data_IF_921999017338
#
_entry.id   IF_921999017338
#
_cell.length_a   1.000
_cell.length_b   1.000
_cell.length_c   1.000
_cell.angle_alpha   90.00
_cell.angle_beta   90.00
_cell.angle_gamma   90.00
#
_symmetry.space_group_name_H-M   'P 1'
#
loop_
_entity.id
_entity.type
_entity.pdbx_description
1 polymer ?
#
# COMPACT_ATOMS: atom_id res chain seq x y z
N UNK A 1 23.84 -20.54 29.28
CA UNK A 1 23.15 -19.63 28.39
C UNK A 1 22.51 -20.77 26.95
N UNK A 2 20.76 -21.21 26.89
CA UNK A 2 20.10 -21.85 26.11
C UNK A 2 20.43 -20.95 25.31
N UNK A 3 21.16 -21.92 23.90
CA UNK A 3 21.54 -21.55 22.64
C UNK A 3 19.92 -21.01 21.59
N UNK A 4 19.79 -19.93 22.00
CA UNK A 4 18.83 -19.89 21.54
C UNK A 4 19.04 -19.35 19.62
N UNK A 5 18.28 -19.35 19.05
CA UNK A 5 18.23 -19.72 17.55
C UNK A 5 17.55 -18.52 17.01
N UNK A 6 18.46 -17.66 16.32
CA UNK A 6 17.66 -16.71 15.63
C UNK A 6 16.62 -17.21 14.32
N UNK A 7 15.37 -16.41 14.78
CA UNK A 7 14.07 -16.72 14.01
C UNK A 7 14.47 -16.25 12.24
N UNK A 8 14.31 -17.63 11.44
CA UNK A 8 14.17 -17.81 9.91
C UNK A 8 12.88 -18.00 9.62
N UNK A 9 11.86 -17.08 8.89
CA UNK A 9 11.00 -17.42 8.19
C UNK A 9 11.03 -16.52 6.83
N UNK A 10 10.74 -17.85 5.92
CA UNK A 10 10.94 -17.57 4.32
C UNK A 10 9.36 -17.86 3.80
N UNK A 11 8.75 -17.29 2.44
CA UNK A 11 8.14 -17.82 1.76
C UNK A 11 8.07 -18.66 1.43
N UNK A 12 7.21 -19.25 0.59
CA UNK A 12 7.36 -20.62 0.05
C UNK A 12 8.27 -20.60 -1.58
N UNK A 13 8.51 -19.27 -1.68
CA UNK A 13 9.55 -18.93 -2.63
C UNK A 13 10.73 -18.68 -2.30
N UNK A 14 11.15 -19.18 -1.13
CA UNK A 14 12.31 -19.24 -0.05
C UNK A 14 13.10 -17.71 0.35
N UNK A 15 12.33 -16.34 -0.20
CA UNK A 15 12.33 -15.41 0.43
C UNK A 15 12.40 -14.89 1.62
N UNK A 16 13.22 -14.82 2.37
CA UNK A 16 13.19 -14.24 3.79
C UNK A 16 12.35 -12.98 4.04
N UNK A 17 11.95 -12.99 4.87
CA UNK A 17 10.52 -12.23 5.32
C UNK A 17 11.37 -11.03 6.22
N UNK A 18 11.15 -9.93 6.01
CA UNK A 18 12.12 -8.82 6.59
C UNK A 18 11.64 -8.74 8.19
N UNK A 19 10.95 -9.30 8.81
CA UNK A 19 10.94 -9.11 10.47
C UNK A 19 11.89 -8.09 10.99
N UNK A 20 13.30 -8.65 10.90
CA UNK A 20 13.94 -7.95 11.63
C UNK A 20 14.51 -6.36 11.03
N UNK A 21 14.11 -6.41 10.11
CA UNK A 21 14.47 -4.92 9.11
C UNK A 21 13.23 -3.93 9.78
N UNK A 22 11.98 -4.56 8.89
CA UNK A 22 10.90 -3.77 9.45
C UNK A 22 10.74 -3.50 11.20
N UNK A 23 11.42 -4.45 12.16
CA UNK A 23 11.45 -3.87 13.67
C UNK A 23 12.46 -2.90 14.09
N UNK A 24 13.25 -2.93 13.54
CA UNK A 24 14.52 -2.12 13.79
C UNK A 24 14.39 -0.46 13.17
N UNK A 25 13.24 -0.45 11.98
CA UNK A 25 12.51 1.01 11.85
C UNK A 25 11.81 1.16 12.37
N UNK A 26 11.02 -0.03 13.03
CA UNK A 26 9.49 0.45 13.88
C UNK A 26 10.10 1.06 15.04
N UNK A 27 10.98 0.62 15.62
CA UNK A 27 11.86 1.44 17.26
C UNK A 27 12.18 2.92 16.76
N UNK A 28 13.10 2.61 15.71
CA UNK A 28 13.22 4.06 15.47
C UNK A 28 12.05 4.95 14.98
N UNK A 29 11.07 5.21 14.60
CA UNK A 29 9.90 5.32 14.60
C UNK A 29 9.05 5.79 15.33
N UNK A 30 8.83 4.38 16.47
CA UNK A 30 8.76 4.63 17.99
C UNK A 30 9.57 5.63 18.76
N UNK A 31 10.90 5.81 18.61
CA UNK A 31 11.42 6.92 19.01
C UNK A 31 11.35 8.22 18.62
N UNK A 32 10.97 8.36 17.59
CA UNK A 32 10.72 9.85 17.32
C UNK A 32 9.47 10.40 17.20
N UNK A 33 8.20 9.25 17.59
CA UNK A 33 7.20 9.37 18.10
C UNK A 33 7.06 9.65 19.57
N UNK A 34 8.05 8.94 20.19
CA UNK A 34 8.05 9.61 22.00
C UNK A 34 8.55 11.29 21.86
N UNK A 35 9.35 11.43 21.27
CA UNK A 35 10.49 13.04 21.11
C UNK A 35 8.99 13.70 20.58
N UNK A 36 8.50 13.49 19.86
CA UNK A 36 6.84 14.18 19.03
C UNK A 36 5.90 14.41 19.99
N UNK A 37 5.62 13.41 21.35
CA UNK A 37 4.72 13.27 22.30
C UNK A 37 4.03 12.68 21.74
N UNK A 38 3.87 11.68 20.90
CA UNK A 38 2.68 10.88 20.58
C UNK A 38 2.07 9.84 21.19
N UNK A 39 1.20 10.11 22.05
CA UNK A 39 0.88 8.98 23.12
C UNK A 39 0.81 6.95 22.51
N UNK A 40 0.76 6.87 21.31
CA UNK A 40 1.31 6.10 21.11
C UNK A 40 2.60 5.28 20.64
N UNK A 41 3.30 5.96 20.95
CA UNK A 41 4.68 5.98 20.38
C UNK A 41 5.23 3.95 21.81
N UNK A 42 4.47 4.29 22.67
CA UNK A 42 5.02 2.93 23.31
C UNK A 42 4.37 1.85 22.34
N UNK A 43 3.38 1.57 21.83
CA UNK A 43 2.46 0.72 21.57
C UNK A 43 2.97 0.53 20.42
N UNK A 44 3.61 1.60 19.30
CA UNK A 44 4.26 1.54 18.35
C UNK A 44 5.55 0.05 18.23
N UNK A 45 6.29 0.69 19.64
CA UNK A 45 7.40 0.00 20.14
C UNK A 45 7.61 -1.02 20.19
N UNK A 46 6.25 -1.68 20.84
CA UNK A 46 5.84 -3.17 21.17
C UNK A 46 5.44 -3.68 19.62
N UNK A 47 5.13 -3.36 18.93
CA UNK A 47 4.07 -3.58 17.60
C UNK A 47 5.14 -4.77 17.07
N UNK A 48 4.66 -6.10 17.15
CA UNK A 48 5.39 -7.27 16.40
C UNK A 48 6.64 -7.94 17.17
N UNK A 49 6.63 -7.31 19.20
CA UNK A 49 7.53 -8.02 19.63
C UNK A 49 7.75 -9.11 19.86
N UNK A 50 6.97 -10.01 19.84
CA UNK A 50 6.26 -11.45 20.21
C UNK A 50 5.47 -12.41 19.04
N UNK A 51 6.45 -13.23 18.19
CA UNK A 51 5.91 -13.55 16.92
C UNK A 51 5.30 -15.33 16.99
N UNK A 52 4.56 -15.94 17.15
CA UNK A 52 3.86 -16.84 17.43
C UNK A 52 3.66 -17.72 15.33
N UNK A 53 4.58 -18.45 15.70
CA UNK A 53 4.18 -19.44 14.49
C UNK A 53 3.66 -20.77 14.46
N UNK A 54 3.00 -21.24 13.41
CA UNK A 54 2.42 -23.07 13.66
C UNK A 54 3.62 -23.33 12.58
N UNK A 55 3.85 -24.32 12.48
CA UNK A 55 4.88 -25.36 11.24
C UNK A 55 3.91 -26.36 11.23
N UNK A 56 4.26 -26.92 9.54
CA UNK A 56 3.84 -27.47 9.06
C UNK A 56 5.07 -28.45 8.93
N UNK A 57 4.35 -30.34 8.99
CA UNK A 57 5.54 -31.71 8.33
C UNK A 57 6.74 -30.67 7.51
N UNK A 58 6.61 -30.14 6.48
CA UNK A 58 7.43 -29.42 5.27
C UNK A 58 8.37 -28.29 5.88
N UNK A 59 8.06 -27.81 7.16
CA UNK A 59 8.71 -26.77 7.48
C UNK A 59 8.21 -25.56 7.42
N UNK A 60 6.96 -25.39 7.02
CA UNK A 60 6.88 -23.68 6.23
C UNK A 60 5.64 -23.52 7.77
N UNK A 61 6.23 -22.20 7.80
CA UNK A 61 5.74 -21.35 9.00
C UNK A 61 4.41 -20.64 8.80
N UNK A 62 3.65 -20.47 9.32
CA UNK A 62 2.12 -19.28 9.22
C UNK A 62 1.77 -18.81 10.61
N UNK A 63 2.21 -17.54 10.78
CA UNK A 63 1.78 -16.62 11.58
C UNK A 63 0.88 -16.58 12.25
N UNK A 64 0.62 -17.59 13.55
CA UNK A 64 -0.50 -17.49 14.36
C UNK A 64 -0.83 -16.46 14.78
N UNK A 65 0.08 -15.51 15.59
CA UNK A 65 0.05 -15.02 16.45
C UNK A 65 0.58 -13.92 16.77
N UNK A 66 0.73 -12.66 16.79
CA UNK A 66 1.32 -11.44 17.08
C UNK A 66 0.26 -10.02 17.44
N UNK A 67 0.72 -9.40 17.85
CA UNK A 67 0.33 -7.77 18.20
C UNK A 67 0.84 -6.76 16.78
N UNK A 68 -0.55 -6.21 16.37
CA UNK A 68 0.00 -5.40 15.56
C UNK A 68 -0.13 -3.40 16.06
N UNK A 69 0.62 -2.45 16.17
CA UNK A 69 -0.06 -1.16 16.47
C UNK A 69 -1.34 -0.35 15.60
N UNK A 70 -0.89 -1.14 14.16
CA UNK A 70 -1.95 -0.47 13.54
C UNK A 70 -1.94 1.22 13.07
N UNK A 71 -0.53 1.33 13.69
CA UNK A 71 -0.04 3.08 13.08
C UNK A 71 0.15 3.05 11.66
N UNK A 72 0.26 4.24 11.13
CA UNK A 72 0.12 4.71 9.66
C UNK A 72 1.29 4.55 9.32
N UNK A 73 2.03 4.68 9.38
CA UNK A 73 3.50 4.68 9.30
C UNK A 73 4.28 3.90 9.90
N UNK A 74 4.08 2.99 10.62
CA UNK A 74 4.77 1.81 11.41
C UNK A 74 4.99 0.70 10.22
N UNK A 75 6.75 0.93 10.11
CA UNK A 75 6.77 -0.27 9.29
C UNK A 75 6.52 -1.68 8.78
N UNK A 76 6.31 -2.30 10.16
CA UNK A 76 5.52 -3.64 10.33
C UNK A 76 4.43 -4.06 9.56
N UNK A 77 3.63 -2.64 10.48
CA UNK A 77 1.91 -2.55 10.12
C UNK A 77 2.06 -2.34 8.70
N UNK A 78 3.12 -1.66 7.89
CA UNK A 78 2.39 -1.04 6.41
C UNK A 78 3.04 -2.31 5.85
N UNK A 79 3.79 -3.17 5.89
CA UNK A 79 4.59 -4.19 5.40
C UNK A 79 3.44 -5.23 5.19
N UNK A 80 2.68 -5.47 6.65
CA UNK A 80 1.41 -6.74 6.38
C UNK A 80 0.73 -6.01 5.48
N UNK A 81 -0.04 -4.72 5.79
CA UNK A 81 -1.07 -4.18 4.82
C UNK A 81 -0.95 -4.03 3.43
N UNK A 82 -0.03 -3.84 3.18
CA UNK A 82 0.28 -3.92 1.51
C UNK A 82 0.11 -5.30 1.15
N UNK A 83 1.16 -6.35 1.90
CA UNK A 83 0.83 -7.58 1.06
C UNK A 83 -0.86 -8.45 1.25
N UNK A 84 -1.32 -7.84 2.10
CA UNK A 84 -3.21 -7.89 2.34
C UNK A 84 -3.69 -7.19 1.43
N UNK A 85 -3.32 -5.97 0.92
CA UNK A 85 -4.34 -4.73 -0.01
C UNK A 85 -4.04 -5.99 -1.00
N UNK A 86 -2.63 -6.48 -1.60
CA UNK A 86 -2.17 -6.91 -3.01
C UNK A 86 -2.88 -8.47 -2.74
N UNK A 87 -2.91 -9.22 -2.12
CA UNK A 87 -3.66 -10.56 -2.17
C UNK A 87 -5.23 -9.98 -2.41
N UNK A 88 -5.77 -9.39 -1.67
CA UNK A 88 -7.06 -8.95 -1.84
C UNK A 88 -7.58 -8.41 -3.42
N UNK A 89 -7.00 -7.23 -3.42
CA UNK A 89 -6.50 -6.62 -4.67
C UNK A 89 -6.60 -7.95 -6.17
N UNK A 90 -5.69 -8.69 -5.84
CA UNK A 90 -5.51 -9.92 -6.98
C UNK A 90 -6.90 -10.72 -7.02
N UNK A 91 -7.60 -11.00 -5.87
CA UNK A 91 -9.01 -11.84 -5.89
C UNK A 91 -9.97 -11.19 -6.53
N UNK A 92 -10.09 -9.45 -6.08
CA UNK A 92 -11.33 -8.69 -6.98
C UNK A 92 -10.65 -8.68 -8.27
N UNK A 93 -9.32 -8.42 -9.06
CA UNK A 93 -9.29 -8.44 -10.31
C UNK A 93 -9.10 -9.80 -10.79
N UNK A 94 -9.47 -11.19 -10.42
CA UNK A 94 -9.64 -11.78 -11.26
C UNK A 94 -10.93 -12.30 -11.49
N UNK A 95 -12.19 -11.99 -10.36
CA UNK A 95 -13.31 -12.34 -10.10
C UNK A 95 -13.79 -10.91 -11.24
N UNK A 96 -12.85 -9.68 -11.68
CA UNK A 96 -13.72 -8.62 -12.31
C UNK A 96 -13.30 -9.08 -14.08
N UNK A 97 -12.57 -9.45 -14.17
CA UNK A 97 -12.14 -10.64 -15.08
C UNK A 97 -13.14 -11.47 -15.41
N UNK A 98 -13.15 -12.71 -14.72
CA UNK A 98 -14.40 -13.64 -14.74
C UNK A 98 -16.07 -12.82 -15.18
N UNK A 99 -16.19 -11.62 -14.31
CA UNK A 99 -17.83 -11.11 -14.64
C UNK A 99 -17.47 -10.33 -16.34
N UNK A 100 -16.42 -9.57 -16.36
CA UNK A 100 -16.42 -8.96 -17.77
C UNK A 100 -15.50 -9.05 -18.76
N UNK A 101 -14.96 -10.44 -18.97
CA UNK A 101 -13.80 -11.16 -19.90
C UNK A 101 -13.27 -10.38 -21.21
N UNK A 102 -13.82 -9.28 -21.53
CA UNK A 102 -13.73 -8.80 -22.91
C UNK A 102 -13.22 -7.32 -21.87
N UNK A 103 -12.97 -6.49 -20.63
CA UNK A 103 -12.44 -5.52 -19.80
C UNK A 103 -11.25 -5.81 -19.72
N UNK A 104 -10.18 -4.63 -20.19
CA UNK A 104 -8.86 -3.80 -20.31
C UNK A 104 -8.95 -3.60 -19.15
N UNK A 105 -7.40 -3.80 -18.76
CA UNK A 105 -7.03 -2.44 -17.30
C UNK A 105 -5.97 -1.56 -18.17
N UNK A 106 -6.17 -0.26 -17.49
CA UNK A 106 -5.38 0.89 -17.46
C UNK A 106 -4.70 1.06 -16.22
N UNK A 107 -3.14 1.66 -16.23
CA UNK A 107 -2.69 2.24 -15.41
C UNK A 107 -2.33 3.80 -15.67
N UNK A 108 -2.81 4.54 -14.32
CA UNK A 108 -3.33 5.46 -14.18
C UNK A 108 -2.15 6.42 -13.45
N UNK A 109 -1.32 7.36 -14.00
CA UNK A 109 -0.60 8.19 -12.69
C UNK A 109 -1.03 9.52 -12.65
N UNK A 110 -1.59 9.69 -11.70
CA UNK A 110 -1.73 11.29 -11.17
C UNK A 110 -1.18 12.01 -10.42
N UNK A 111 -0.23 13.37 -10.94
CA UNK A 111 0.36 13.57 -10.19
C UNK A 111 0.13 15.11 -10.06
N UNK A 112 1.13 15.77 -9.04
CA UNK A 112 0.46 17.39 -9.15
C UNK A 112 1.97 17.65 -8.41
N UNK A 113 1.83 19.64 -8.07
CA UNK A 113 3.53 19.51 -7.62
C UNK A 113 3.52 19.86 -6.49
N UNK A 114 4.91 19.34 -5.81
CA UNK A 114 5.78 18.97 -4.47
C UNK A 114 4.88 19.92 -3.32
N UNK A 115 4.66 19.80 -2.63
CA UNK A 115 3.66 20.98 -1.44
C UNK A 115 4.68 20.67 -0.23
N UNK A 116 4.23 21.62 0.57
CA UNK A 116 4.62 21.85 2.15
C UNK A 116 3.88 20.68 2.93
N UNK A 117 4.49 20.61 3.92
CA UNK A 117 3.98 19.74 5.07
C UNK A 117 2.62 20.36 5.86
N UNK A 118 2.47 21.47 5.73
CA UNK A 118 1.23 22.79 6.17
C UNK A 118 0.36 22.28 5.06
N UNK A 119 0.60 22.00 4.09
CA UNK A 119 -0.35 21.98 2.81
C UNK A 119 -0.59 20.44 2.44
N UNK A 120 0.27 19.75 2.56
CA UNK A 120 -0.58 18.39 2.16
C UNK A 120 -1.44 17.90 2.74
N UNK A 121 -2.13 18.04 4.15
CA UNK A 121 -3.45 17.37 4.10
C UNK A 121 -4.54 17.94 2.98
N UNK A 122 -4.75 19.51 3.53
CA UNK A 122 -5.74 19.66 2.32
C UNK A 122 -5.51 19.27 0.99
N UNK A 123 -4.25 19.22 0.19
CA UNK A 123 -3.82 18.59 -0.72
C UNK A 123 -4.10 17.19 -1.12
N UNK A 124 -3.96 16.23 -0.48
CA UNK A 124 -4.54 15.21 -0.10
C UNK A 124 -6.35 14.74 -0.22
N UNK A 125 -7.00 15.82 0.40
CA UNK A 125 -7.95 15.77 0.75
C UNK A 125 -8.83 16.28 -1.01
N UNK A 126 -8.27 17.43 -1.73
CA UNK A 126 -8.53 17.73 -2.55
C UNK A 126 -8.20 17.33 -3.52
N UNK A 127 -7.47 16.34 -4.25
CA UNK A 127 -7.24 15.14 -4.70
C UNK A 127 -7.87 14.22 -4.69
N UNK A 128 -8.74 13.48 -4.00
CA UNK A 128 -9.60 12.73 -3.02
C UNK A 128 -10.92 13.16 -3.95
N UNK A 129 -11.34 14.59 -3.83
CA UNK A 129 -12.26 14.87 -4.59
C UNK A 129 -12.21 15.31 -5.98
N UNK A 130 -11.17 15.29 -6.26
CA UNK A 130 -10.93 15.66 -7.78
C UNK A 130 -10.59 14.08 -8.69
N UNK A 131 -10.13 13.31 -7.59
CA UNK A 131 -10.42 11.95 -8.15
C UNK A 131 -12.17 11.21 -8.55
N UNK A 132 -12.61 11.76 -7.77
CA UNK A 132 -14.39 10.92 -7.95
C UNK A 132 -14.90 11.94 -8.86
N UNK A 133 -14.61 13.19 -9.21
CA UNK A 133 -15.09 14.02 -10.41
C UNK A 133 -15.01 14.08 -11.73
N UNK A 134 -13.18 13.22 -11.66
CA UNK A 134 -12.93 12.54 -12.62
C UNK A 134 -13.51 11.84 -13.61
N UNK A 135 -13.97 10.81 -12.76
CA UNK A 135 -14.73 9.72 -12.84
C UNK A 135 -15.98 9.72 -13.72
N UNK A 136 -16.60 10.61 -13.05
CA UNK A 136 -17.94 11.34 -13.57
C UNK A 136 -18.01 11.86 -14.84
N UNK A 137 -16.70 12.58 -15.39
CA UNK A 137 -16.96 13.53 -16.43
C UNK A 137 -17.70 12.09 -17.56
N UNK A 138 -18.36 12.82 -18.43
CA UNK A 138 -18.82 11.64 -19.69
C UNK A 138 -18.29 11.15 -20.82
N UNK A 139 -16.91 11.29 -20.91
CA UNK A 139 -15.80 10.16 -21.42
C UNK A 139 -15.28 9.42 -20.68
N UNK A 140 -14.78 9.24 -19.50
CA UNK A 140 -14.72 8.62 -18.23
C UNK A 140 -15.26 7.55 -18.16
N UNK A 141 -16.74 8.07 -17.42
CA UNK A 141 -17.69 7.33 -16.93
C UNK A 141 -18.83 6.69 -18.11
N UNK A 142 -18.79 6.75 -19.84
CA UNK A 142 -18.79 6.09 -20.68
C UNK A 142 -18.31 4.76 -20.51
N UNK A 143 -16.90 4.95 -20.17
CA UNK A 143 -15.71 3.53 -20.47
C UNK A 143 -15.79 3.06 -19.73
N UNK A 144 -16.13 3.58 -18.01
CA UNK A 144 -15.17 2.79 -16.86
C UNK A 144 -16.21 1.69 -16.55
N UNK A 145 -15.66 0.56 -16.55
CA UNK A 145 -15.94 -0.50 -15.51
C UNK A 145 -15.84 -0.23 -14.23
N UNK A 146 -14.87 0.05 -13.65
CA UNK A 146 -14.44 0.05 -11.94
C UNK A 146 -13.18 0.63 -11.97
N UNK A 147 -12.62 1.20 -10.64
CA UNK A 147 -11.26 1.43 -10.43
C UNK A 147 -10.97 1.19 -9.09
N UNK A 148 -9.74 1.20 -8.74
CA UNK A 148 -8.79 1.30 -7.62
C UNK A 148 -7.87 2.21 -7.69
N UNK A 149 -7.72 3.13 -6.75
CA UNK A 149 -6.26 4.07 -6.30
C UNK A 149 -6.11 3.65 -5.15
N UNK A 150 -4.63 4.28 -5.04
CA UNK A 150 -3.85 4.30 -3.95
C UNK A 150 -3.24 5.55 -3.95
N UNK A 151 -3.29 6.65 -2.94
CA UNK A 151 -2.29 7.98 -2.94
C UNK A 151 -0.68 7.29 -2.64
N UNK A 152 0.37 7.70 -2.66
CA UNK A 152 1.67 7.72 -2.15
C UNK A 152 2.49 8.73 -2.02
N UNK A 153 3.10 9.15 -1.13
CA UNK A 153 3.52 10.71 -1.28
C UNK A 153 4.96 9.99 -0.80
N UNK A 154 5.67 10.89 -1.64
CA UNK A 154 7.51 10.49 -1.44
C UNK A 154 7.95 12.18 -0.97
N UNK A 155 8.93 11.85 0.16
CA UNK A 155 10.03 12.97 0.51
C UNK A 155 10.58 13.32 -0.33
N UNK A 156 11.12 14.77 -0.75
CA UNK A 156 12.33 15.49 -1.12
C UNK A 156 12.98 16.41 0.18
N UNK A 157 14.28 15.61 0.15
CA UNK A 157 14.94 16.57 1.17
C UNK A 157 16.33 16.99 1.17
N UNK A 158 16.06 17.47 -0.57
CA UNK A 158 17.32 18.17 -1.18
C UNK A 158 16.88 19.30 -0.80
N UNK A 159 15.70 20.48 -0.23
CA UNK A 159 15.32 21.82 -0.33
C UNK A 159 15.51 22.39 1.59
N UNK A 160 15.35 23.48 1.39
CA UNK A 160 15.92 24.31 3.09
C UNK A 160 14.48 23.53 4.00
N UNK A 161 13.74 23.57 2.96
CA UNK A 161 12.47 22.29 3.96
C UNK A 161 11.73 21.14 3.59
N UNK A 162 11.37 20.24 3.73
CA UNK A 162 10.99 18.97 3.24
C UNK A 162 9.77 19.36 2.40
N UNK A 163 9.80 18.68 0.89
CA UNK A 163 9.00 19.16 0.69
C UNK A 163 7.99 17.53 0.42
N UNK A 164 6.86 17.24 -0.27
CA UNK A 164 6.17 16.23 -0.19
C UNK A 164 5.82 16.56 -1.72
N UNK A 165 6.28 15.13 -2.72
CA UNK A 165 5.83 15.11 -3.61
C UNK A 165 4.63 13.78 -3.49
N UNK A 166 2.96 13.93 -4.09
CA UNK A 166 2.23 13.13 -3.76
C UNK A 166 1.57 12.97 -5.05
N UNK A 167 1.19 11.76 -4.87
CA UNK A 167 0.33 11.08 -6.21
C UNK A 167 -0.53 10.42 -6.09
N UNK A 168 -1.48 10.14 -7.27
CA UNK A 168 -2.27 8.54 -7.03
C UNK A 168 -1.32 7.82 -8.38
N UNK A 169 -1.64 6.17 -8.16
CA UNK A 169 -1.70 5.08 -8.62
C UNK A 169 -3.31 4.43 -9.09
N UNK A 170 -3.61 4.60 -10.11
CA UNK A 170 -5.17 4.19 -10.33
C UNK A 170 -4.81 3.32 -11.42
N UNK A 171 -5.41 1.98 -10.87
CA UNK A 171 -5.63 0.49 -12.01
C UNK A 171 -7.57 0.77 -12.26
N UNK A 172 -7.87 1.35 -13.39
CA UNK A 172 -8.44 1.68 -14.44
C UNK A 172 -9.42 0.04 -14.95
N UNK A 173 -10.09 -0.36 -14.59
CA UNK A 173 -10.73 -1.28 -15.36
C UNK A 173 -12.03 -0.97 -16.76
N UNK A 174 -11.66 -1.07 -17.65
CA UNK A 174 -12.66 0.00 -18.91
C UNK A 174 -12.74 -1.45 -20.04
N UNK A 175 -13.64 -0.72 -20.35
CA UNK A 175 -14.59 -1.76 -21.68
C UNK A 175 -13.80 -1.67 -22.89
N UNK A 176 -13.79 -2.89 -23.38
CA UNK A 176 -13.31 -2.87 -24.74
C UNK A 176 -13.15 -1.92 -25.68
N UNK A 177 -14.54 -1.39 -25.71
CA UNK A 177 -14.71 -0.39 -27.00
C UNK A 177 -14.32 0.85 -26.39
N UNK A 178 -13.39 1.08 -25.10
CA UNK A 178 -12.29 2.23 -24.86
C UNK A 178 -11.25 2.55 -26.24
N UNK A 179 -10.68 1.21 -26.66
CA UNK A 179 -10.04 1.07 -27.38
C UNK A 179 -9.88 1.71 -29.03
N UNK A 180 -11.70 1.73 -29.09
CA UNK A 180 -12.07 1.80 -30.69
C UNK A 180 -12.77 3.28 -30.70
N UNK A 181 -12.25 3.97 -31.71
CA UNK A 181 -12.98 5.40 -31.69
C UNK A 181 -13.00 6.36 -30.93
N UNK A 182 -12.40 7.49 -31.50
CA UNK A 182 -12.06 8.87 -30.88
C UNK A 182 -12.80 8.86 -30.01
N UNK A 183 -14.93 8.74 -30.06
CA UNK A 183 -15.63 8.94 -29.03
C UNK A 183 -15.48 8.12 -27.77
N UNK A 184 -14.40 7.30 -27.55
CA UNK A 184 -14.42 6.41 -26.53
C UNK A 184 -12.76 6.04 -25.67
N UNK A 185 -11.76 6.51 -26.67
CA UNK A 185 -10.36 6.61 -26.32
C UNK A 185 -10.13 7.65 -25.59
N UNK A 186 -9.42 7.72 -24.28
CA UNK A 186 -8.92 8.90 -23.67
C UNK A 186 -7.74 8.73 -24.38
N UNK A 187 -7.03 10.24 -24.36
CA UNK A 187 -5.47 10.44 -24.72
C UNK A 187 -4.53 10.65 -23.65
N UNK A 188 -3.11 10.37 -23.33
CA UNK A 188 -2.95 11.16 -22.20
C UNK A 188 -2.90 12.46 -21.89
N UNK A 189 -3.32 13.49 -23.26
CA UNK A 189 -3.73 14.83 -22.92
C UNK A 189 -5.00 14.99 -22.51
N UNK A 190 -6.16 14.22 -23.25
CA UNK A 190 -7.09 14.40 -22.31
C UNK A 190 -7.73 13.75 -21.15
N UNK A 191 -6.68 12.89 -20.49
CA UNK A 191 -6.33 12.82 -19.12
C UNK A 191 -5.81 13.63 -18.44
N UNK A 192 -4.70 14.43 -18.84
CA UNK A 192 -4.16 15.61 -18.45
C UNK A 192 -4.91 16.61 -18.05
N UNK A 193 -5.88 16.82 -19.01
CA UNK A 193 -7.02 17.99 -19.15
C UNK A 193 -7.89 17.98 -17.73
N UNK A 194 -8.38 16.56 -17.98
CA UNK A 194 -9.16 16.41 -16.87
C UNK A 194 -8.69 15.92 -15.65
N UNK A 195 -7.77 15.48 -15.22
CA UNK A 195 -7.25 16.00 -14.40
C UNK A 195 -6.93 17.61 -13.39
N UNK A 196 -6.08 18.18 -14.33
CA UNK A 196 -6.25 19.87 -14.10
C UNK A 196 -7.18 20.12 -14.42
N UNK A 197 -8.84 19.91 -14.29
CA UNK A 197 -9.63 20.80 -14.59
C UNK A 197 -10.06 20.25 -13.18
N UNK A 198 -10.12 19.04 -12.54
CA UNK A 198 -11.15 18.18 -11.44
C UNK A 198 -10.17 18.80 -10.30
N UNK A 199 -8.89 19.39 -10.49
CA UNK A 199 -7.68 19.47 -9.41
C UNK A 199 -8.16 21.19 -9.22
N UNK A 200 -8.45 21.85 -10.61
CA UNK A 200 -8.44 23.43 -10.68
C UNK A 200 -7.07 24.00 -10.28
N UNK A 201 -6.42 23.03 -11.01
CA UNK A 201 -4.79 23.47 -11.08
C UNK A 201 -4.90 24.78 -12.27
N UNK A 202 -4.05 25.65 -12.06
CA UNK A 202 -3.59 27.07 -12.96
C UNK A 202 -2.05 26.69 -13.82
N UNK A 203 -1.51 25.81 -13.67
CA UNK A 203 -0.91 24.53 -14.36
C UNK A 203 -1.19 23.45 -14.78
N UNK A 204 -0.25 22.58 -15.61
CA UNK A 204 -0.71 21.43 -16.16
C UNK A 204 0.21 20.80 -15.46
N UNK A 205 -0.55 19.55 -14.82
CA UNK A 205 0.15 18.09 -14.25
C UNK A 205 0.59 17.45 -14.98
N UNK A 206 1.53 16.57 -14.64
CA UNK A 206 2.10 15.48 -15.51
C UNK A 206 1.39 13.76 -15.29
N UNK A 207 0.31 13.66 -16.27
CA UNK A 207 -0.38 12.13 -16.06
C UNK A 207 0.13 11.20 -17.13
N UNK A 208 0.86 9.74 -16.52
CA UNK A 208 0.75 9.01 -17.23
C UNK A 208 -0.37 8.12 -17.16
N UNK A 209 -0.36 7.58 -18.72
CA UNK A 209 -1.65 6.30 -18.93
C UNK A 209 -0.62 5.28 -19.50
N UNK A 210 -1.12 4.02 -19.38
CA UNK A 210 -0.62 3.01 -20.25
C UNK A 210 -1.52 1.82 -20.32
N UNK A 211 -1.54 0.52 -20.91
CA UNK A 211 -2.44 -0.36 -20.94
C UNK A 211 -1.91 -1.31 -20.53
N UNK A 212 -1.96 -1.87 -19.44
CA UNK A 212 -1.63 -3.58 -18.65
C UNK A 212 -1.49 -4.24 -19.76
N UNK A 213 -0.66 -4.53 -19.73
CA UNK A 213 -0.43 -5.71 -20.83
C UNK A 213 -0.42 -7.07 -20.31
N UNK A 214 -0.54 -8.12 -20.89
CA UNK A 214 -0.14 -9.54 -20.44
C UNK A 214 0.99 -9.82 -20.50
N UNK A 215 1.61 -10.03 -19.60
CA UNK A 215 3.14 -10.74 -18.82
C UNK A 215 3.59 -11.55 -20.11
N UNK A 216 4.17 -12.15 -21.13
CA UNK A 216 4.21 -13.32 -21.20
C UNK A 216 5.55 -14.13 -20.91
N UNK A 217 6.67 -12.79 -20.35
CA UNK A 217 8.23 -13.32 -20.57
C UNK A 217 8.29 -13.37 -18.84
N UNK A 218 7.64 -13.22 -17.94
CA UNK A 218 7.86 -13.67 -16.69
C UNK A 218 6.79 -14.34 -16.05
N UNK A 219 7.15 -15.32 -14.95
CA UNK A 219 6.09 -16.54 -14.83
C UNK A 219 5.20 -15.69 -13.65
N UNK A 220 5.27 -14.01 -13.87
CA UNK A 220 4.24 -13.09 -13.03
C UNK A 220 3.00 -12.86 -13.97
N UNK A 221 1.71 -13.14 -13.18
CA UNK A 221 0.54 -12.94 -13.74
C UNK A 221 0.97 -11.15 -13.77
N UNK A 222 -0.04 -11.07 -14.88
CA UNK A 222 -0.08 -9.45 -15.27
C UNK A 222 -0.94 -8.77 -14.81
N UNK A 223 -1.98 -9.71 -13.87
CA UNK A 223 -2.65 -8.94 -12.76
C UNK A 223 -2.38 -8.57 -10.99
N UNK A 224 -1.28 -9.83 -11.12
CA UNK A 224 -0.62 -9.19 -10.16
C UNK A 224 0.68 -8.32 -9.92
N UNK A 225 0.98 -8.28 -10.93
CA UNK A 225 1.94 -7.20 -10.93
C UNK A 225 1.17 -5.80 -10.92
N UNK A 226 -0.01 -6.08 -10.99
CA UNK A 226 -0.58 -4.46 -11.37
C UNK A 226 -1.21 -4.04 -10.34
N UNK A 227 -1.64 -5.66 -9.37
CA UNK A 227 -1.78 -5.02 -8.08
C UNK A 227 -0.81 -5.25 -7.11
N UNK A 228 0.25 -5.65 -6.90
CA UNK A 228 1.55 -4.92 -6.34
C UNK A 228 1.71 -3.60 -6.31
N UNK A 229 1.40 -3.08 -7.61
CA UNK A 229 1.80 -1.62 -8.25
C UNK A 229 1.33 -0.89 -7.62
N UNK A 230 -0.21 -1.25 -7.31
CA UNK A 230 -1.48 -0.64 -7.03
C UNK A 230 -1.27 -0.41 -5.43
N UNK A 231 -0.65 -1.65 -4.80
CA UNK A 231 -1.13 -2.10 -3.69
C UNK A 231 -0.12 -1.22 -2.74
N UNK A 232 1.03 -0.72 -3.25
CA UNK A 232 1.80 -0.03 -2.36
C UNK A 232 1.55 0.92 -0.90
N UNK A 233 2.82 0.65 -0.61
CA UNK A 233 2.21 1.83 0.78
C UNK A 233 1.94 3.37 0.26
N UNK A 234 1.61 4.00 1.17
CA UNK A 234 1.16 5.27 0.85
C UNK A 234 2.72 6.03 1.51
N UNK A 235 3.49 6.08 2.01
CA UNK A 235 4.79 6.14 2.40
C UNK A 235 5.72 5.27 2.80
N UNK A 236 7.03 5.27 2.30
CA UNK A 236 8.03 3.99 2.38
C UNK A 236 8.89 4.19 3.81
N UNK A 237 8.97 3.81 4.28
CA UNK A 237 9.98 3.62 6.00
C UNK A 237 11.41 4.46 5.61
N UNK A 238 11.85 4.30 4.39
CA UNK A 238 13.22 4.70 3.80
C UNK A 238 13.31 6.40 3.72
N UNK A 239 12.03 7.34 3.45
CA UNK A 239 11.74 8.37 3.22
C UNK A 239 11.58 8.84 4.29
N UNK A 240 11.17 8.55 5.37
CA UNK A 240 10.83 9.21 6.82
C UNK A 240 12.04 8.85 7.98
N UNK A 241 12.63 7.66 7.58
CA UNK A 241 14.00 7.52 8.87
C UNK A 241 14.93 7.20 7.83
N UNK A 242 15.60 8.59 7.48
CA UNK A 242 16.96 8.88 7.30
C UNK A 242 17.75 9.19 7.98
N UNK A 243 18.99 9.55 7.86
CA UNK A 243 20.20 9.96 9.05
C UNK A 243 20.41 11.25 9.84
N UNK A 244 19.12 12.24 8.94
CA UNK A 244 18.93 13.50 9.88
C UNK A 244 17.65 13.43 10.87
N UNK A 245 17.91 12.96 12.05
CA UNK A 245 16.80 13.19 12.78
C UNK A 245 15.93 14.42 12.74
N UNK A 246 16.42 15.96 12.71
CA UNK A 246 15.86 16.82 12.78
C UNK A 246 14.65 16.69 11.47
N UNK A 247 15.45 16.56 10.45
CA UNK A 247 14.55 16.58 9.44
C UNK A 247 13.16 15.25 9.41
N UNK A 248 13.78 14.13 9.71
CA UNK A 248 12.92 12.98 10.11
C UNK A 248 11.67 13.16 11.13
N UNK A 249 11.85 13.85 12.06
CA UNK A 249 11.01 14.26 12.96
C UNK A 249 9.83 15.20 12.50
N UNK A 250 10.63 16.36 11.64
CA UNK A 250 9.29 17.03 11.15
C UNK A 250 8.52 16.81 10.03
N UNK A 251 9.44 15.54 9.21
CA UNK A 251 7.98 14.72 8.19
C UNK A 251 7.51 13.65 9.02
N UNK A 252 7.84 13.65 9.89
CA UNK A 252 7.03 12.15 10.66
C UNK A 252 5.78 13.29 11.23
N UNK A 253 5.93 14.27 11.85
CA UNK A 253 4.92 14.60 12.13
C UNK A 253 3.79 15.25 11.21
N UNK A 254 4.40 16.09 10.11
CA UNK A 254 3.90 16.34 8.69
C UNK A 254 3.28 15.07 8.29
N UNK A 255 3.71 14.21 7.98
CA UNK A 255 2.78 12.72 7.92
C UNK A 255 1.67 12.15 8.59
N UNK A 256 2.51 12.57 9.84
CA UNK A 256 1.09 12.09 10.97
C UNK A 256 -0.34 13.04 11.07
N UNK A 257 0.25 13.86 10.92
CA UNK A 257 -1.20 14.92 10.88
C UNK A 257 -2.11 15.24 9.42
N UNK A 258 -0.86 14.70 8.21
CA UNK A 258 -1.85 14.88 6.98
C UNK A 258 -2.72 13.64 6.21
N UNK A 259 -2.07 12.60 6.56
CA UNK A 259 -2.29 11.31 6.59
C UNK A 259 -3.59 10.86 7.71
N UNK A 260 -3.78 11.43 8.83
CA UNK A 260 -4.85 11.33 9.83
C UNK A 260 -6.14 11.39 9.21
N UNK A 261 -6.90 10.58 8.94
CA UNK A 261 -8.72 10.02 8.22
C UNK A 261 -8.46 10.15 6.92
N UNK A 262 -7.05 9.98 6.90
CA UNK A 262 -7.35 9.72 4.94
C UNK A 262 -7.22 8.42 4.79
N UNK A 263 -8.36 8.12 3.63
CA UNK A 263 -8.17 6.23 2.77
C UNK A 263 -7.30 6.64 2.23
N UNK A 264 -6.09 5.07 2.62
CA UNK A 264 -5.02 4.83 1.92
C UNK A 264 -5.60 4.84 0.25
N UNK A 265 -6.81 3.90 0.29
CA UNK A 265 -7.18 2.80 -0.78
C UNK A 265 -8.43 2.94 -0.72
N UNK A 266 -9.12 3.29 -2.30
CA UNK A 266 -10.05 3.46 -2.71
C UNK A 266 -10.80 2.59 -3.75
N UNK A 267 -12.10 2.29 -3.84
CA UNK A 267 -12.81 1.16 -5.08
C UNK A 267 -13.49 1.82 -5.30
N UNK A 268 -14.22 2.04 -6.35
CA UNK A 268 -15.12 2.54 -7.70
C UNK A 268 -15.40 1.57 -8.69
N UNK A 269 -17.35 1.84 -9.32
CA UNK A 269 -17.62 1.23 -9.95
C UNK A 269 -17.82 -0.58 -9.69
N UNK A 270 -17.92 -1.77 -10.55
CA UNK A 270 -17.87 -2.92 -10.09
C UNK A 270 -16.54 -3.57 -9.73
N UNK A 271 -15.27 -2.61 -9.31
CA UNK A 271 -14.68 -3.44 -8.14
C UNK A 271 -14.97 -2.98 -6.92
N UNK A 272 -15.32 -1.86 -6.59
CA UNK A 272 -16.14 -1.98 -5.47
C UNK A 272 -17.42 -2.72 -4.97
N UNK A 273 -18.17 -3.02 -5.84
CA UNK A 273 -18.99 -4.10 -5.55
C UNK A 273 -18.62 -5.74 -5.67
N UNK A 274 -17.12 -6.15 -6.16
CA UNK A 274 -16.41 -7.63 -6.20
C UNK A 274 -16.32 -7.42 -5.03
N UNK A 275 -15.35 -5.95 -4.48
CA UNK A 275 -15.15 -5.93 -3.05
C UNK A 275 -16.26 -6.32 -1.93
N UNK A 276 -17.30 -5.78 -2.52
CA UNK A 276 -17.95 -6.54 -1.28
C UNK A 276 -19.00 -7.65 -1.55
N UNK A 277 -19.00 -8.19 -2.53
CA UNK A 277 -19.69 -9.41 -2.29
C UNK A 277 -18.70 -10.51 -2.01
N UNK A 278 -17.54 -10.50 -2.53
CA UNK A 278 -16.18 -11.51 -1.65
C UNK A 278 -15.70 -11.07 -0.17
N UNK A 279 -16.76 -10.13 0.79
CA UNK A 279 -16.75 -9.93 1.94
C UNK A 279 -15.29 -9.99 2.45
N UNK A 280 -14.68 -8.69 1.79
CA UNK A 280 -13.22 -8.50 2.03
C UNK A 280 -13.03 -7.73 3.12
N UNK A 281 -12.02 -7.97 3.80
CA UNK A 281 -12.06 -6.70 5.35
C UNK A 281 -11.19 -5.80 5.03
N UNK A 282 -11.61 -4.96 6.45
CA UNK A 282 -10.91 -3.45 6.41
C UNK A 282 -9.58 -3.81 6.24
N UNK A 283 -8.81 -3.30 5.46
CA UNK A 283 -7.17 -3.50 5.95
C UNK A 283 -6.29 -2.35 6.45
N UNK A 284 -6.61 -1.41 6.59
CA UNK A 284 -6.54 -0.49 7.41
C UNK A 284 -6.81 -0.66 8.77
N UNK A 285 -7.65 -1.21 9.53
CA UNK A 285 -8.47 -1.49 10.71
C UNK A 285 -8.43 -3.15 11.39
N UNK A 286 -7.82 -3.73 10.25
CA UNK A 286 -8.49 -5.36 9.52
C UNK A 286 -7.41 -6.60 10.31
N UNK A 287 -7.27 -7.74 10.30
CA UNK A 287 -6.53 -8.42 10.53
C UNK A 287 -4.97 -8.32 9.90
N UNK A 288 -4.31 -8.42 10.31
CA UNK A 288 -2.70 -8.34 9.65
C UNK A 288 -1.99 -9.57 9.80
N UNK A 289 -2.57 -10.47 10.71
CA UNK A 289 -1.91 -11.73 10.74
C UNK A 289 -1.95 -12.51 9.14
N UNK A 290 -3.61 -12.43 9.34
CA UNK A 290 -3.88 -13.43 8.04
C UNK A 290 -3.85 -11.67 7.08
N UNK A 291 -2.74 -12.54 5.83
CA UNK A 291 -2.74 -11.45 4.56
C UNK A 291 -2.88 -12.34 3.48
N UNK A 292 -4.23 -12.84 3.43
CA UNK A 292 -4.66 -13.32 2.57
C UNK A 292 -4.48 -13.88 1.25
N UNK A 293 -2.94 -14.76 1.48
CA UNK A 293 -2.43 -15.43 0.90
C UNK A 293 -1.94 -16.86 0.69
N UNK A 294 -2.14 -17.42 -0.72
CA UNK A 294 -2.29 -18.68 -0.43
C UNK A 294 -1.02 -19.09 0.21
N UNK A 295 -0.02 -18.80 0.57
CA UNK A 295 1.45 -18.77 1.33
C UNK A 295 1.12 -18.85 2.68
N UNK A 296 0.11 -18.78 2.91
CA UNK A 296 -0.48 -18.63 4.92
C UNK A 296 -1.19 -19.73 4.73
N UNK A 297 -1.45 -20.83 4.09
CA UNK A 297 -1.98 -21.77 4.11
C UNK A 297 -1.46 -22.99 4.51
N UNK A 298 -1.21 -23.82 6.16
CA UNK A 298 -0.40 -24.73 6.41
C UNK A 298 -1.27 -26.13 6.44
N UNK A 299 -0.78 -26.91 6.19
CA UNK A 299 -1.17 -28.40 6.05
C UNK A 299 -1.18 -28.84 7.78
N UNK A 300 -1.20 -30.36 8.37
CA UNK A 300 -1.67 -30.03 9.60
C UNK A 300 -0.38 -29.72 10.23
N UNK A 301 -0.70 -29.10 11.58
CA UNK A 301 0.37 -28.34 12.36
C UNK A 301 1.18 -29.38 13.46
N UNK A 302 2.29 -29.37 13.08
CA UNK A 302 3.10 -30.20 13.87
C UNK A 302 3.64 -29.40 15.23
N UNK A 303 4.42 -28.03 15.00
CA UNK A 303 4.79 -27.52 16.28
C UNK A 303 4.25 -25.99 16.27
N UNK A 304 4.55 -25.40 17.53
CA UNK A 304 4.38 -23.81 17.83
C UNK A 304 5.71 -23.31 17.73
N UNK A 305 6.04 -22.61 17.39
CA UNK A 305 7.08 -21.60 17.40
C UNK A 305 6.96 -20.32 17.89
N UNK A 306 8.06 -19.68 19.20
CA UNK A 306 7.52 -18.30 19.44
C UNK A 306 9.11 -18.14 19.70
N UNK A 307 8.80 -16.98 18.57
CA UNK A 307 9.81 -15.95 19.02
C UNK A 307 9.56 -14.20 19.16
N UNK A 308 10.74 -13.87 20.13
CA UNK A 308 10.62 -12.81 21.09
C UNK A 308 11.57 -12.09 20.24
N UNK A 309 11.60 -11.03 20.12
CA UNK A 309 12.62 -9.63 19.76
C UNK A 309 13.35 -9.41 21.33
N UNK A 310 14.91 -9.66 21.18
CA UNK A 310 15.64 -9.49 22.22
C UNK A 310 16.35 -7.68 21.87
N UNK A 311 16.09 -6.75 22.58
CA UNK A 311 16.30 -5.69 22.20
C UNK A 311 17.64 -5.29 23.02
N UNK A 312 18.48 -6.15 23.52
CA UNK A 312 20.18 -5.88 23.69
C UNK A 312 20.51 -6.79 21.97
N UNK A 313 20.37 -7.83 21.59
CA UNK A 313 20.40 -8.55 20.34
C UNK A 313 20.33 -7.90 19.23
N UNK A 314 19.19 -6.86 18.90
CA UNK A 314 18.48 -6.45 18.61
C UNK A 314 17.97 -7.56 16.97
N UNK A 315 17.48 -7.99 17.52
CA UNK A 315 17.27 -9.43 16.51
C UNK A 315 16.14 -10.45 17.38
N UNK A 316 14.91 -11.47 16.51
CA UNK A 316 14.36 -12.50 17.29
C UNK A 316 15.01 -13.56 17.16
N UNK A 317 14.65 -14.31 18.41
CA UNK A 317 14.86 -15.53 18.93
C UNK A 317 14.11 -16.51 19.24
N UNK A 318 13.97 -17.54 18.55
CA UNK A 318 13.42 -18.90 19.05
C UNK A 318 13.96 -19.62 20.66
#
# INVERSE_FOLDING_TARGET
MTDRKVLVDKSRSGKVRPWRERKLENLQYGDYLQILNYKKAHRVKECGEVLRFVEDEQGHKKLAQTWFCHSRLCPLCNWRRAMKQSNQLTQILEEAVKQRKTGRFLFLTLTVENTTGKQLKSELRQMGRAIRDLMRYKKPAKNLLGYVRSTEVTVNHEADQPMYHHHMHVLLFVKSLYFKGSDNYISQSEWTGYWQRAMKLNYVPIVNVEAVKPNVDRHKNSLLASAQETAKYQVKSKDILTNNQEQDLQVIDDLEQALAGSRQISYGGLLKEIRKQLQLEDVENGDLINTDSDDQDTDQVVREIVAKWDYQRNNYFV
#
